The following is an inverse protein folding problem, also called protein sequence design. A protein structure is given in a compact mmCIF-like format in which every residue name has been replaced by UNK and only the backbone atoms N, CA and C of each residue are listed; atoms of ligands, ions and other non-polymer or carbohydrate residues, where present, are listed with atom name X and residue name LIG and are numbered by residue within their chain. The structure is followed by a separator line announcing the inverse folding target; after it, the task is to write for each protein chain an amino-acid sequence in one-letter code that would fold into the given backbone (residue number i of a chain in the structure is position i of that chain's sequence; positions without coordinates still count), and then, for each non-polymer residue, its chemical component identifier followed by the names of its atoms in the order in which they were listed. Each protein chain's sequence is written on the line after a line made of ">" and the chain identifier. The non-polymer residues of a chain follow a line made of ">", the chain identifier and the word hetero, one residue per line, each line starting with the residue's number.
data_IF_804431669532
#
_entry.id   IF_804431669532
#
_cell.length_a   1.000
_cell.length_b   1.000
_cell.length_c   1.000
_cell.angle_alpha   90.00
_cell.angle_beta   90.00
_cell.angle_gamma   90.00
#
_symmetry.space_group_name_H-M   'P 1'
#
loop_
_entity.id
_entity.type
_entity.pdbx_description
1 polymer ?
#
# COMPACT_ATOMS: atom_id res chain seq x y z
N UNK A 1 -3.45 -19.70 20.01
CA UNK A 1 -2.56 -18.14 19.68
C UNK A 1 -3.39 -17.36 19.66
N UNK A 2 -3.05 -16.36 20.18
CA UNK A 2 -4.02 -14.62 19.89
C UNK A 2 -3.83 -14.58 17.89
N UNK A 3 -4.72 -14.59 17.54
CA UNK A 3 -4.51 -14.09 16.10
C UNK A 3 -4.89 -12.43 15.75
N UNK A 4 -4.49 -11.68 16.55
CA UNK A 4 -4.86 -10.46 16.38
C UNK A 4 -3.54 -9.89 17.54
N UNK A 5 -3.19 -8.93 16.94
CA UNK A 5 -1.65 -8.42 17.71
C UNK A 5 -2.14 -6.86 16.62
N UNK A 6 -0.90 -6.39 17.26
CA UNK A 6 -0.25 -4.95 17.08
C UNK A 6 1.10 -4.57 17.08
N UNK A 7 1.77 -4.10 16.79
CA UNK A 7 3.01 -3.63 16.74
C UNK A 7 3.17 -1.91 16.93
N UNK A 8 3.81 -1.16 17.76
CA UNK A 8 4.01 0.14 18.08
C UNK A 8 5.14 0.57 17.49
N UNK A 9 5.26 1.72 16.67
CA UNK A 9 6.71 2.09 16.08
C UNK A 9 6.08 3.67 16.43
N UNK A 10 7.50 4.51 16.26
CA UNK A 10 7.55 6.18 17.18
C UNK A 10 6.18 6.46 16.89
N UNK A 11 5.65 6.62 15.63
CA UNK A 11 4.66 7.45 15.13
C UNK A 11 3.28 6.84 14.62
N UNK A 12 3.52 5.35 14.74
CA UNK A 12 2.87 4.28 13.94
C UNK A 12 2.36 3.23 14.65
N UNK A 13 1.26 2.49 14.50
CA UNK A 13 1.12 1.20 14.70
C UNK A 13 0.44 0.38 13.64
N UNK A 14 0.84 -0.66 13.64
CA UNK A 14 1.07 -1.45 12.61
C UNK A 14 -0.27 -2.50 13.51
N UNK A 15 -1.38 -2.98 12.95
CA UNK A 15 -2.36 -3.75 13.59
C UNK A 15 -2.58 -5.16 12.52
N UNK A 16 -2.63 -6.39 13.26
CA UNK A 16 -3.10 -7.25 12.30
C UNK A 16 -4.22 -7.60 13.55
N UNK A 17 -5.79 -8.23 12.49
CA UNK A 17 -7.07 -8.44 12.92
C UNK A 17 -6.99 -9.74 12.16
N UNK A 18 -8.01 -10.91 13.20
CA UNK A 18 -8.25 -11.59 12.48
C UNK A 18 -9.75 -11.50 11.90
N UNK A 19 -10.49 -10.90 10.97
CA UNK A 19 -11.18 -10.43 10.97
C UNK A 19 -12.16 -11.21 9.66
N UNK A 20 -12.80 -12.08 10.32
CA UNK A 20 -13.79 -12.89 9.14
C UNK A 20 -14.89 -12.21 9.50
N UNK A 21 -15.58 -11.90 10.43
CA UNK A 21 -16.53 -10.72 10.33
C UNK A 21 -17.01 -9.32 9.94
N UNK A 22 -15.44 -8.44 10.06
CA UNK A 22 -15.61 -7.28 10.30
C UNK A 22 -15.31 -6.37 11.63
N UNK A 23 -16.21 -7.49 12.13
CA UNK A 23 -16.74 -7.10 13.63
C UNK A 23 -15.07 -6.37 14.42
N UNK A 24 -13.91 -7.40 14.65
CA UNK A 24 -13.30 -6.62 15.78
C UNK A 24 -12.54 -5.23 14.97
N UNK A 25 -12.43 -5.24 13.69
CA UNK A 25 -11.99 -4.11 12.66
C UNK A 25 -13.16 -2.68 13.36
N UNK A 26 -14.02 -2.74 13.67
CA UNK A 26 -15.32 -2.26 13.73
C UNK A 26 -15.34 -1.90 15.23
N UNK A 27 -14.42 -2.33 16.09
CA UNK A 27 -14.56 -2.01 17.75
C UNK A 27 -13.27 -1.29 17.36
N UNK A 28 -12.39 -1.49 16.39
CA UNK A 28 -11.13 -0.65 16.81
C UNK A 28 -11.45 0.43 16.11
N UNK A 29 -12.18 0.89 14.77
CA UNK A 29 -12.57 1.95 14.18
C UNK A 29 -13.26 3.00 15.29
N UNK A 30 -14.17 2.39 16.08
CA UNK A 30 -14.93 2.97 17.05
C UNK A 30 -14.16 3.79 18.02
N UNK A 31 -13.02 2.81 18.33
CA UNK A 31 -12.27 3.28 19.68
C UNK A 31 -11.44 4.45 18.91
N UNK A 32 -11.46 4.54 17.75
CA UNK A 32 -10.32 5.31 16.90
C UNK A 32 -11.01 6.65 17.13
N UNK A 33 -12.97 6.73 16.85
CA UNK A 33 -13.33 7.77 17.02
C UNK A 33 -12.84 8.59 18.38
N UNK A 34 -13.48 7.95 19.46
CA UNK A 34 -13.25 8.29 20.87
C UNK A 34 -11.89 8.68 21.31
N UNK A 35 -10.83 8.14 21.00
CA UNK A 35 -9.84 8.53 20.82
C UNK A 35 -9.10 9.95 20.03
N UNK A 36 -9.63 10.02 19.03
CA UNK A 36 -9.57 11.49 18.15
C UNK A 36 -10.55 12.54 19.09
N UNK A 37 -11.97 12.44 19.68
CA UNK A 37 -12.59 12.74 20.43
C UNK A 37 -12.43 13.34 21.65
N UNK A 38 -11.34 12.55 22.01
CA UNK A 38 -10.53 13.05 23.57
C UNK A 38 -9.07 13.91 23.48
N UNK A 39 -9.05 14.10 21.85
CA UNK A 39 -8.12 14.87 21.06
C UNK A 39 -6.29 14.18 21.81
N UNK A 40 -6.41 13.41 21.43
CA UNK A 40 -5.10 12.71 21.73
C UNK A 40 -4.73 12.31 23.02
N UNK A 41 -5.57 12.56 24.00
CA UNK A 41 -4.72 12.39 25.39
C UNK A 41 -4.48 10.94 25.70
N UNK A 42 -4.94 9.74 25.32
CA UNK A 42 -4.74 8.50 25.75
C UNK A 42 -3.48 8.08 24.73
N UNK A 43 -2.80 7.55 25.48
CA UNK A 43 -1.56 6.58 24.47
C UNK A 43 -2.37 5.54 22.94
N UNK A 44 -1.70 5.85 22.26
CA UNK A 44 -2.02 4.80 21.08
C UNK A 44 -2.05 3.55 21.98
N UNK A 45 -1.64 2.80 22.41
CA UNK A 45 -1.25 1.86 23.36
C UNK A 45 -2.86 1.36 23.41
N UNK A 46 -3.08 2.34 24.20
CA UNK A 46 -4.78 2.67 24.87
C UNK A 46 -5.72 2.03 24.08
N UNK A 47 -5.70 2.26 22.67
CA UNK A 47 -6.52 1.52 21.49
C UNK A 47 -6.48 0.87 21.55
N UNK A 48 -5.65 -0.02 21.29
CA UNK A 48 -5.63 -1.85 20.84
C UNK A 48 -5.72 -2.82 22.10
N UNK A 49 -4.82 -2.30 23.10
CA UNK A 49 -5.65 -2.91 24.57
C UNK A 49 -7.00 -2.97 24.63
N UNK A 50 -7.74 -2.40 24.22
CA UNK A 50 -8.92 -2.26 24.58
C UNK A 50 -9.96 -3.00 23.38
N UNK A 51 -8.99 -3.38 22.46
CA UNK A 51 -9.75 -4.41 21.63
C UNK A 51 -9.74 -5.33 21.85
N UNK A 52 -10.58 -5.74 22.08
CA UNK A 52 -10.96 -7.70 22.21
C UNK A 52 -10.23 -8.60 21.45
N UNK A 53 -9.43 -9.61 22.59
CA UNK A 53 -8.38 -10.54 22.09
C UNK A 53 -7.17 -9.82 21.10
N UNK A 54 -7.17 -8.58 20.96
CA UNK A 54 -5.78 -7.35 20.41
C UNK A 54 -4.97 -7.51 21.63
N UNK A 55 -3.44 -7.87 21.14
CA UNK A 55 -2.32 -7.84 22.04
C UNK A 55 -1.15 -7.23 21.58
N UNK A 56 -0.37 -6.37 22.13
CA UNK A 56 0.97 -6.13 21.48
C UNK A 56 1.65 -7.31 21.41
N UNK A 57 2.57 -7.82 20.16
CA UNK A 57 3.27 -8.53 19.69
C UNK A 57 4.75 -7.98 19.59
N UNK A 58 5.66 -9.51 19.05
CA UNK A 58 7.00 -8.45 19.22
C UNK A 58 6.97 -8.25 17.25
N UNK A 59 8.39 -7.40 16.47
CA UNK A 59 8.16 -7.66 15.61
C UNK A 59 8.13 -8.75 14.25
N UNK A 60 8.73 -9.57 15.27
CA UNK A 60 8.73 -11.13 14.26
C UNK A 60 7.42 -11.73 14.40
N UNK A 61 6.37 -11.83 15.18
CA UNK A 61 5.74 -12.22 15.36
C UNK A 61 4.49 -11.54 14.56
N UNK A 62 4.54 -10.48 14.53
CA UNK A 62 3.72 -9.45 13.39
C UNK A 62 4.21 -9.90 11.99
N UNK A 63 4.98 -9.65 11.69
CA UNK A 63 6.05 -9.92 10.13
C UNK A 63 5.43 -11.59 9.98
N UNK A 64 5.82 -12.24 10.91
CA UNK A 64 5.17 -13.82 10.62
C UNK A 64 3.22 -14.34 9.96
N UNK A 65 2.47 -12.87 11.12
CA UNK A 65 1.17 -13.49 11.01
C UNK A 65 0.88 -12.14 10.20
N UNK A 66 1.53 -11.02 9.35
CA UNK A 66 0.93 -10.39 8.11
C UNK A 66 1.35 -11.50 6.74
N UNK A 67 2.95 -11.95 7.02
CA UNK A 67 2.75 -13.00 6.05
C UNK A 67 1.70 -13.88 5.77
N UNK A 68 1.62 -14.62 7.14
CA UNK A 68 0.42 -15.57 7.14
C UNK A 68 -0.90 -15.50 6.75
N UNK A 69 -1.43 -13.77 6.39
CA UNK A 69 -2.28 -13.34 6.17
C UNK A 69 -2.22 -12.77 4.84
N UNK A 70 -0.86 -12.82 3.92
CA UNK A 70 -1.17 -12.12 2.78
C UNK A 70 -1.46 -13.48 1.58
N UNK A 71 -0.24 -14.74 2.32
CA UNK A 71 -0.94 -15.71 1.74
C UNK A 71 -1.97 -16.65 1.77
N UNK A 72 -2.92 -16.06 2.46
CA UNK A 72 -4.15 -16.60 2.72
C UNK A 72 -5.44 -15.65 2.88
N UNK A 73 -5.52 -15.71 1.07
CA UNK A 73 -6.64 -14.52 0.70
C UNK A 73 -7.50 -14.80 1.10
N UNK A 74 -8.22 -13.45 2.14
CA UNK A 74 -10.19 -14.05 2.54
C UNK A 74 -10.60 -12.25 1.97
N UNK A 75 -11.59 -12.19 1.94
CA UNK A 75 -12.21 -11.02 1.66
C UNK A 75 -11.68 -9.77 2.10
N UNK A 76 -11.37 -10.29 3.64
CA UNK A 76 -10.83 -8.51 4.28
C UNK A 76 -9.61 -9.09 4.96
N UNK A 77 -8.75 -7.88 4.29
CA UNK A 77 -7.07 -8.06 4.53
C UNK A 77 -7.31 -8.12 5.71
N UNK A 78 -7.67 -7.72 6.89
CA UNK A 78 -6.92 -7.68 7.94
C UNK A 78 -5.73 -7.04 8.65
N UNK A 79 -5.42 -6.29 7.55
CA UNK A 79 -3.56 -5.44 7.88
C UNK A 79 -3.82 -3.69 7.59
N UNK A 80 -3.85 -3.59 8.80
CA UNK A 80 -3.52 -2.09 8.64
C UNK A 80 -2.08 -1.33 9.48
N UNK A 81 -2.67 -0.23 8.91
CA UNK A 81 -1.44 1.10 9.41
C UNK A 81 -2.08 2.11 10.03
N UNK A 82 -1.87 2.46 11.02
CA UNK A 82 -2.31 4.12 11.24
C UNK A 82 -1.45 4.78 11.79
N UNK A 83 -0.97 5.94 10.88
CA UNK A 83 -0.26 7.31 11.37
C UNK A 83 -0.70 8.52 12.20
N UNK A 84 -0.43 8.42 13.04
CA UNK A 84 -1.15 9.55 14.30
C UNK A 84 -0.27 10.88 13.72
N UNK A 85 0.65 10.93 13.01
CA UNK A 85 1.05 12.34 12.94
C UNK A 85 0.36 12.78 11.39
N UNK A 86 0.70 11.53 10.01
CA UNK A 86 -0.06 12.05 9.00
C UNK A 86 -1.68 12.01 9.09
N UNK A 87 -2.54 11.31 10.41
CA UNK A 87 -3.58 11.02 10.60
C UNK A 87 -4.58 10.13 9.56
N UNK A 88 -3.48 9.23 8.77
CA UNK A 88 -3.97 8.94 8.33
C UNK A 88 -4.10 6.86 9.00
N UNK A 89 -5.23 5.99 7.98
CA UNK A 89 -5.58 5.04 8.09
C UNK A 89 -5.42 3.97 6.68
N UNK A 90 -4.38 3.24 7.04
CA UNK A 90 -4.00 2.71 5.71
C UNK A 90 -4.92 0.81 6.01
N UNK A 91 -5.61 0.80 5.06
CA UNK A 91 -6.03 -0.98 4.89
C UNK A 91 -5.07 -1.55 4.10
N UNK A 92 -4.58 -2.62 3.94
CA UNK A 92 -4.11 -3.56 2.93
C UNK A 92 -5.31 -4.18 2.38
N UNK A 93 -5.80 -3.86 1.17
CA UNK A 93 -6.81 -5.33 0.09
C UNK A 93 -5.77 -5.77 -0.66
N UNK A 94 -6.38 -7.25 -0.74
CA UNK A 94 -5.15 -8.10 -1.24
C UNK A 94 -5.11 -7.80 -3.04
N UNK A 95 -6.13 -7.52 -3.61
CA UNK A 95 -6.91 -7.34 -4.68
C UNK A 95 -6.31 -5.83 -5.43
N UNK A 96 -6.19 -4.90 -4.32
CA UNK A 96 -6.45 -3.12 -4.92
C UNK A 96 -5.20 -2.87 -4.04
N UNK A 97 -4.37 -3.56 -3.42
CA UNK A 97 -3.07 -3.10 -2.37
C UNK A 97 -3.74 -2.29 -1.24
N UNK A 98 -2.72 -1.22 -1.38
CA UNK A 98 -3.22 -0.65 0.23
C UNK A 98 -3.86 0.95 -0.23
N UNK A 99 -4.61 0.89 0.48
CA UNK A 99 -6.02 2.27 0.20
C UNK A 99 -5.76 2.64 1.72
N UNK A 100 -5.99 4.24 1.33
CA UNK A 100 -5.56 5.01 2.57
C UNK A 100 -6.58 6.22 2.67
N UNK A 101 -7.09 5.75 3.95
CA UNK A 101 -8.26 6.96 4.54
C UNK A 101 -8.11 7.71 5.30
N UNK A 102 -8.42 8.97 5.50
CA UNK A 102 -8.48 9.80 6.57
C UNK A 102 -8.63 9.30 8.21
N UNK A 103 -7.88 9.31 9.02
CA UNK A 103 -8.29 8.55 10.06
C UNK A 103 -10.16 8.78 11.00
N UNK A 104 -10.21 9.89 10.65
CA UNK A 104 -11.43 10.87 11.11
C UNK A 104 -12.50 10.00 10.52
N UNK A 105 -12.47 9.85 9.08
CA UNK A 105 -13.97 9.08 8.31
C UNK A 105 -13.25 8.04 8.43
N UNK A 106 -12.53 7.19 8.72
CA UNK A 106 -12.78 6.12 9.31
C UNK A 106 -13.68 5.53 10.55
N UNK A 107 -13.32 6.62 11.62
CA UNK A 107 -13.56 6.62 12.74
C UNK A 107 -15.33 7.10 12.81
N UNK A 108 -15.35 8.23 11.92
CA UNK A 108 -16.98 8.80 11.53
C UNK A 108 -18.23 7.64 11.24
N UNK A 109 -17.47 6.93 10.08
CA UNK A 109 -17.90 5.47 9.30
C UNK A 109 -18.28 4.60 10.45
N UNK A 110 -17.81 4.35 11.67
CA UNK A 110 -17.47 3.12 12.32
C UNK A 110 -18.46 3.81 13.22
N UNK A 111 -18.60 5.09 14.39
CA UNK A 111 -19.55 5.33 14.70
C UNK A 111 -21.02 5.38 13.97
N UNK A 112 -21.40 5.81 13.09
CA UNK A 112 -22.66 5.88 12.60
C UNK A 112 -22.88 4.54 12.26
N UNK A 113 -22.47 3.22 11.99
CA UNK A 113 -22.59 2.20 11.55
C UNK A 113 -23.17 1.79 13.19
N UNK A 114 -22.40 2.25 13.95
CA UNK A 114 -22.48 1.45 15.86
C UNK A 114 -24.13 2.05 16.16
N UNK A 115 -24.51 3.89 15.36
CA UNK A 115 -26.13 4.34 16.19
C UNK A 115 -27.21 3.57 15.22
N UNK A 116 -27.08 2.84 14.64
CA UNK A 116 -28.27 2.16 13.89
C UNK A 116 -28.70 0.97 14.64
N UNK A 117 -29.36 1.55 15.44
CA UNK A 117 -29.81 0.52 16.51
C UNK A 117 -30.30 -0.82 16.05
N UNK A 118 -30.51 -1.27 15.42
CA UNK A 118 -31.49 -2.38 14.90
C UNK A 118 -31.13 -3.04 13.81
N UNK A 119 -29.42 -3.00 13.61
CA UNK A 119 -29.38 -3.75 12.25
C UNK A 119 -28.04 -4.65 13.35
N UNK A 120 -27.95 -6.22 12.58
CA UNK A 120 -27.17 -6.87 12.37
C UNK A 120 -25.81 -6.66 12.61
N UNK A 121 -24.89 -7.55 13.08
CA UNK A 121 -23.58 -7.45 12.31
C UNK A 121 -22.88 -7.19 11.37
N UNK A 122 -23.66 -8.27 10.47
CA UNK A 122 -22.98 -8.11 9.32
C UNK A 122 -23.99 -6.88 8.39
N UNK A 123 -24.60 -6.08 8.84
CA UNK A 123 -25.20 -5.35 8.45
C UNK A 123 -23.99 -4.05 8.55
N UNK A 124 -24.10 -4.02 9.91
CA UNK A 124 -22.98 -3.14 10.43
C UNK A 124 -21.59 -2.94 9.84
N UNK A 125 -21.68 -3.93 9.45
CA UNK A 125 -19.86 -4.18 8.66
C UNK A 125 -20.12 -3.64 6.82
N UNK A 126 -21.16 -3.60 6.30
CA UNK A 126 -21.64 -3.18 5.26
C UNK A 126 -22.02 -1.36 4.80
N UNK A 127 -22.76 -1.59 6.02
CA UNK A 127 -23.31 0.49 6.27
C UNK A 127 -21.37 0.95 6.36
N UNK A 128 -20.98 0.44 7.23
CA UNK A 128 -19.61 1.12 7.37
C UNK A 128 -18.94 1.09 6.01
N UNK A 129 -18.40 -0.04 5.55
CA UNK A 129 -18.01 -0.11 4.13
C UNK A 129 -18.16 1.00 2.81
N UNK A 130 -19.97 0.98 2.81
CA UNK A 130 -20.68 2.00 2.05
C UNK A 130 -20.48 3.07 2.14
N UNK A 131 -20.43 3.52 3.43
CA UNK A 131 -19.45 5.21 3.89
C UNK A 131 -18.67 5.12 3.79
N UNK A 132 -17.38 4.48 4.09
CA UNK A 132 -16.41 4.79 3.64
C UNK A 132 -15.90 4.33 2.25
N UNK A 133 -16.65 4.05 1.22
CA UNK A 133 -16.50 4.31 -0.02
C UNK A 133 -16.47 5.78 -0.37
N UNK A 134 -15.53 6.22 -1.37
CA UNK A 134 -15.20 7.35 -2.01
C UNK A 134 -14.87 8.24 -1.15
N UNK A 135 -14.37 7.73 0.45
CA UNK A 135 -13.28 8.78 1.57
C UNK A 135 -12.09 8.38 1.26
N UNK A 136 -11.78 7.29 0.27
CA UNK A 136 -10.35 7.18 0.44
C UNK A 136 -9.54 8.12 0.30
N UNK A 137 -8.35 8.40 0.68
CA UNK A 137 -7.39 9.67 0.18
C UNK A 137 -6.77 9.24 -1.05
N UNK A 138 -7.47 9.61 -2.17
CA UNK A 138 -6.90 9.27 -3.82
C UNK A 138 -6.30 10.30 -4.21
N UNK A 139 -5.31 11.32 -3.49
CA UNK A 139 -4.65 12.76 -3.93
C UNK A 139 -3.39 11.73 -4.27
N UNK A 140 -2.70 12.37 -5.33
CA UNK A 140 -1.36 12.10 -5.40
C UNK A 140 -0.65 12.11 -4.72
N UNK A 141 -1.17 11.15 -3.60
CA UNK A 141 -0.65 10.90 -2.43
C UNK A 141 0.92 10.57 -2.48
N UNK A 142 1.59 11.45 -2.01
CA UNK A 142 3.18 11.31 -1.72
C UNK A 142 3.18 9.71 -1.99
N UNK A 143 4.07 9.28 -2.47
CA UNK A 143 4.81 7.78 -2.15
C UNK A 143 5.29 8.26 -0.54
N UNK A 144 4.89 7.13 0.72
CA UNK A 144 5.68 6.79 1.23
C UNK A 144 5.54 5.13 1.23
N UNK A 145 6.98 4.97 2.69
CA UNK A 145 7.27 3.32 2.71
C UNK A 145 5.64 2.61 2.63
N UNK A 146 4.51 3.39 3.00
CA UNK A 146 3.25 2.25 3.40
C UNK A 146 2.35 2.21 2.20
N UNK A 147 2.53 3.15 0.91
CA UNK A 147 1.07 3.20 0.57
C UNK A 147 1.43 2.65 -0.84
N UNK A 148 2.61 1.64 -1.08
CA UNK A 148 2.96 1.09 -2.54
C UNK A 148 3.68 -0.17 -2.11
N UNK A 149 3.93 -1.17 -2.81
CA UNK A 149 4.61 -1.80 -2.98
C UNK A 149 5.02 -2.39 -4.66
N UNK A 150 5.89 -3.27 -4.86
CA UNK A 150 6.80 -3.56 -5.92
C UNK A 150 5.59 -5.14 -6.04
N UNK A 151 5.58 -5.13 -6.93
CA UNK A 151 5.02 -6.70 -7.72
C UNK A 151 5.72 -7.26 -9.02
N UNK A 152 6.03 -8.50 -9.15
CA UNK A 152 6.32 -9.16 -10.07
C UNK A 152 7.78 -9.72 -10.32
N UNK A 153 8.20 -9.27 -11.58
CA UNK A 153 9.69 -9.64 -11.32
C UNK A 153 10.41 -7.84 -11.62
N UNK A 154 11.90 -7.80 -11.58
CA UNK A 154 12.69 -6.37 -11.86
C UNK A 154 13.09 -7.35 -13.88
N UNK A 155 12.61 -5.83 -14.47
CA UNK A 155 13.11 -6.09 -15.64
C UNK A 155 14.26 -5.30 -16.53
N UNK A 156 14.86 -5.66 -16.53
CA UNK A 156 16.16 -4.84 -17.33
C UNK A 156 15.38 -4.31 -18.63
N UNK A 157 15.02 -3.11 -19.11
CA UNK A 157 14.67 -2.35 -19.93
C UNK A 157 15.10 -1.58 -21.16
N UNK A 158 16.47 -1.84 -20.57
CA UNK A 158 17.91 -1.26 -21.77
C UNK A 158 19.07 -1.55 -21.34
N UNK A 159 20.21 -1.59 -21.66
CA UNK A 159 21.69 -1.77 -21.03
C UNK A 159 21.92 -0.55 -19.65
N UNK A 160 20.92 0.52 -19.29
CA UNK A 160 20.96 1.17 -18.45
C UNK A 160 19.61 0.93 -17.57
N UNK A 161 18.76 0.85 -17.39
CA UNK A 161 17.32 0.67 -16.67
C UNK A 161 17.20 -0.47 -16.29
N UNK A 162 16.97 -0.47 -14.86
CA UNK A 162 15.48 -1.40 -14.54
C UNK A 162 14.87 -1.13 -14.36
N UNK A 163 13.35 -1.47 -14.53
CA UNK A 163 12.01 -1.34 -14.47
C UNK A 163 11.27 -2.51 -13.19
N UNK A 164 10.74 -1.30 -12.54
CA UNK A 164 10.34 -1.47 -11.11
C UNK A 164 8.11 -1.61 -11.25
N UNK A 165 7.72 -2.59 -11.73
CA UNK A 165 6.39 -2.79 -11.49
C UNK A 165 5.67 -1.91 -10.08
N UNK A 166 4.98 -0.84 -9.70
CA UNK A 166 4.43 -0.51 -8.76
C UNK A 166 3.19 -0.25 -8.53
N UNK A 167 3.06 -1.08 -7.24
CA UNK A 167 1.62 -1.52 -7.20
C UNK A 167 1.45 -0.16 -6.25
N UNK A 168 0.37 0.64 -6.23
CA UNK A 168 0.33 1.97 -5.16
C UNK A 168 -1.27 2.57 -5.75
N UNK A 169 -2.10 3.07 -4.69
CA UNK A 169 -3.41 3.90 -4.84
C UNK A 169 -2.72 5.27 -5.22
N UNK A 170 -3.45 5.09 -6.57
CA UNK A 170 -3.64 7.06 -7.08
C UNK A 170 -4.79 7.35 -7.71
N UNK A 171 -5.08 8.55 -7.52
CA UNK A 171 -6.22 8.90 -7.82
C UNK A 171 -6.11 8.76 -9.51
N UNK A 172 -7.11 8.03 -10.10
CA UNK A 172 -7.17 8.16 -11.37
C UNK A 172 -7.40 9.18 -12.39
N UNK A 173 -8.52 9.98 -11.33
CA UNK A 173 -9.16 11.65 -12.15
C UNK A 173 -7.57 12.27 -12.17
N UNK A 174 -7.16 12.39 -10.33
CA UNK A 174 -6.17 13.61 -10.35
C UNK A 174 -4.95 13.48 -11.20
N UNK A 175 -4.44 12.16 -11.48
CA UNK A 175 -3.53 11.70 -12.36
C UNK A 175 -3.87 11.94 -13.84
N UNK A 176 -4.90 12.08 -14.45
CA UNK A 176 -5.35 11.89 -15.58
C UNK A 176 -6.58 13.20 -15.58
N UNK A 177 -6.72 13.90 -15.01
CA UNK A 177 -7.88 14.75 -14.92
C UNK A 177 -9.59 13.82 -15.17
N UNK A 178 -10.62 14.90 -15.14
CA UNK A 178 -11.72 14.38 -14.99
C UNK A 178 -12.37 13.72 -16.19
N UNK A 179 -11.79 13.48 -17.24
CA UNK A 179 -11.93 12.73 -18.52
C UNK A 179 -11.89 11.27 -18.50
N UNK A 180 -11.90 10.48 -17.63
CA UNK A 180 -11.66 9.25 -17.64
C UNK A 180 -13.41 8.56 -17.01
N UNK A 181 -14.24 8.57 -17.15
CA UNK A 181 -15.67 7.72 -17.15
C UNK A 181 -15.23 6.68 -16.93
N UNK A 182 -14.45 6.16 -15.85
CA UNK A 182 -14.16 4.91 -15.30
C UNK A 182 -15.60 4.15 -14.87
N UNK A 183 -15.47 3.09 -16.21
CA UNK A 183 -16.44 1.95 -15.45
C UNK A 183 -15.50 1.00 -14.86
N UNK A 184 -16.06 1.07 -13.55
CA UNK A 184 -15.51 0.45 -12.10
C UNK A 184 -14.57 -1.04 -12.61
N UNK A 185 -14.81 -1.50 -13.96
CA UNK A 185 -14.35 -2.92 -13.83
C UNK A 185 -13.17 -3.24 -15.36
N UNK A 186 -13.10 -2.18 -15.53
CA UNK A 186 -12.63 -2.60 -17.34
C UNK A 186 -11.13 -1.24 -17.36
N UNK A 187 -10.58 -0.88 -16.39
CA UNK A 187 -9.81 0.07 -16.33
C UNK A 187 -8.55 -0.19 -15.37
N UNK A 188 -7.46 -0.19 -15.66
CA UNK A 188 -5.67 -0.40 -15.08
C UNK A 188 -5.01 0.35 -15.20
N UNK A 189 -4.70 1.11 -14.03
CA UNK A 189 -3.11 2.27 -13.90
C UNK A 189 -2.01 1.08 -13.67
N UNK A 190 -1.32 1.28 -14.83
CA UNK A 190 0.16 0.55 -14.26
C UNK A 190 1.38 1.71 -14.23
N UNK A 191 1.96 1.38 -13.20
CA UNK A 191 3.08 2.06 -12.69
C UNK A 191 4.18 1.95 -12.90
N UNK A 192 5.17 2.46 -12.87
CA UNK A 192 6.51 2.08 -13.42
C UNK A 192 7.72 2.72 -12.80
N UNK A 193 8.63 2.28 -12.16
CA UNK A 193 9.36 3.12 -11.37
C UNK A 193 10.78 2.47 -11.60
N UNK A 194 11.62 3.48 -12.21
CA UNK A 194 12.65 3.05 -13.07
C UNK A 194 14.14 3.61 -11.71
N UNK A 195 15.30 2.86 -12.40
CA UNK A 195 16.09 2.91 -11.76
C UNK A 195 17.45 2.71 -12.65
N UNK A 196 18.39 3.96 -12.76
CA UNK A 196 19.64 3.88 -13.45
C UNK A 196 20.72 3.25 -13.02
N UNK A 197 21.01 2.44 -13.70
CA UNK A 197 21.80 1.34 -13.19
C UNK A 197 23.57 1.74 -13.11
N UNK A 198 23.49 2.88 -14.30
CA UNK A 198 24.93 3.22 -14.33
C UNK A 198 25.27 3.98 -13.11
N UNK A 199 24.26 5.31 -12.88
CA UNK A 199 23.99 5.99 -12.01
C UNK A 199 24.37 5.83 -10.50
N UNK A 200 23.30 4.19 -10.14
CA UNK A 200 23.05 4.00 -9.33
C UNK A 200 22.07 4.80 -8.56
N UNK A 201 20.96 5.27 -9.37
CA UNK A 201 19.67 5.96 -8.85
C UNK A 201 18.26 5.70 -9.39
N UNK A 202 17.42 6.31 -8.14
CA UNK A 202 16.38 6.09 -8.97
C UNK A 202 15.94 7.45 -9.73
N UNK A 203 15.31 7.41 -10.94
CA UNK A 203 15.05 8.30 -12.14
C UNK A 203 14.08 8.85 -11.52
N UNK A 204 13.96 10.22 -12.09
CA UNK A 204 13.34 11.28 -11.56
C UNK A 204 11.67 11.49 -11.85
N UNK A 205 11.45 10.31 -12.75
CA UNK A 205 9.80 10.04 -12.71
C UNK A 205 9.47 8.64 -12.80
N UNK A 206 7.94 8.65 -12.54
CA UNK A 206 7.41 7.27 -12.56
C UNK A 206 6.75 7.52 -14.02
N UNK A 207 7.00 6.52 -14.55
CA UNK A 207 5.66 6.23 -15.47
C UNK A 207 4.25 5.82 -15.11
N UNK A 208 3.57 6.19 -15.79
CA UNK A 208 2.07 6.00 -15.83
C UNK A 208 1.26 5.53 -16.55
N UNK A 209 0.65 4.72 -16.77
CA UNK A 209 -0.30 4.41 -18.13
C UNK A 209 -1.69 3.56 -17.82
N UNK A 210 -2.71 4.61 -18.09
CA UNK A 210 -4.19 3.54 -17.71
C UNK A 210 -4.57 3.04 -19.39
N UNK A 211 -5.22 2.23 -18.87
CA UNK A 211 -5.57 1.40 -19.73
C UNK A 211 -6.97 1.03 -19.55
N UNK A 212 -7.76 0.56 -20.50
CA UNK A 212 -9.31 0.78 -20.06
C UNK A 212 -10.14 0.40 -21.80
N UNK A 213 -11.78 -0.29 -21.80
CA UNK A 213 -12.21 -0.58 -22.82
C UNK A 213 -12.93 0.84 -23.14
N UNK A 214 -12.59 0.93 -24.58
CA UNK A 214 -13.02 2.28 -25.03
C UNK A 214 -12.47 3.36 -24.96
N UNK A 215 -11.28 3.16 -24.11
CA UNK A 215 -9.97 4.62 -24.09
C UNK A 215 -8.87 4.55 -24.68
N UNK A 216 -8.53 5.44 -25.20
CA UNK A 216 -7.20 5.13 -26.09
C UNK A 216 -6.21 5.15 -24.47
N UNK A 217 -5.13 4.27 -24.61
CA UNK A 217 -4.21 4.51 -23.33
C UNK A 217 -3.68 5.91 -23.38
N UNK A 218 -3.59 6.26 -22.03
CA UNK A 218 -3.36 7.56 -21.59
C UNK A 218 -2.23 7.18 -20.66
N UNK A 219 -0.93 8.18 -21.02
CA UNK A 219 0.16 7.98 -20.30
C UNK A 219 0.58 8.92 -19.63
N UNK A 220 1.00 9.34 -18.36
CA UNK A 220 0.94 10.25 -17.79
C UNK A 220 2.56 10.20 -17.05
N UNK A 221 3.19 11.25 -16.98
CA UNK A 221 4.75 11.36 -15.68
C UNK A 221 4.37 11.90 -14.67
N UNK A 222 4.73 11.42 -13.31
CA UNK A 222 4.45 11.80 -11.74
C UNK A 222 6.03 12.31 -11.91
N UNK A 223 5.95 12.90 -11.25
CA UNK A 223 7.46 13.85 -10.72
C UNK A 223 8.15 13.67 -9.50
N UNK A 224 9.02 12.76 -9.13
CA UNK A 224 8.96 12.69 -7.82
C UNK A 224 10.06 13.67 -7.30
N UNK A 225 10.05 13.71 -6.21
CA UNK A 225 10.82 14.88 -4.66
C UNK A 225 11.73 13.78 -4.19
N UNK A 226 12.85 14.43 -3.88
CA UNK A 226 14.24 13.53 -3.15
C UNK A 226 13.86 12.24 -2.31
N UNK A 227 12.51 12.93 -1.21
CA UNK A 227 12.21 12.22 -0.02
C UNK A 227 11.59 10.85 -0.82
N UNK A 228 10.99 10.94 -1.55
CA UNK A 228 10.21 10.15 -2.88
C UNK A 228 11.20 8.84 -3.22
N UNK A 229 12.09 9.41 -3.65
CA UNK A 229 13.30 9.11 -4.63
C UNK A 229 14.27 7.73 -3.27
N UNK A 230 14.19 8.16 -2.11
CA UNK A 230 14.69 7.61 -0.96
C UNK A 230 13.84 6.36 -0.47
N UNK A 231 12.53 7.01 -0.33
CA UNK A 231 11.45 5.64 -0.05
C UNK A 231 11.53 4.53 -1.13
N UNK A 232 11.87 5.12 -2.37
CA UNK A 232 11.95 4.24 -3.70
C UNK A 232 12.74 3.20 -3.54
N UNK A 233 14.29 3.83 -3.12
CA UNK A 233 15.52 3.35 -3.29
C UNK A 233 15.25 2.28 -2.72
N UNK A 234 15.13 2.45 -1.22
CA UNK A 234 15.16 1.51 -0.05
C UNK A 234 14.17 0.66 -0.15
N UNK A 235 13.11 0.65 -0.88
CA UNK A 235 12.13 -0.37 -1.63
C UNK A 235 12.96 -1.18 -2.60
N UNK A 236 13.36 -0.56 -3.47
CA UNK A 236 13.84 -1.32 -4.46
C UNK A 236 15.31 -2.46 -3.99
N UNK A 237 15.86 -1.77 -3.15
CA UNK A 237 16.91 -2.58 -2.03
C UNK A 237 16.29 -3.52 -1.42
N UNK A 238 15.45 -3.78 -1.05
CA UNK A 238 14.64 -5.13 0.11
C UNK A 238 14.17 -5.86 -1.24
N UNK A 239 13.65 -5.21 -1.95
CA UNK A 239 12.83 -6.37 -3.01
C UNK A 239 13.82 -6.78 -3.74
N UNK A 240 15.32 -6.39 -4.44
CA UNK A 240 16.20 -6.79 -4.63
C UNK A 240 16.92 -8.43 -3.61
N UNK A 241 17.00 -7.68 -2.42
CA UNK A 241 17.45 -8.54 -1.02
C UNK A 241 16.24 -9.82 -0.90
N UNK A 242 14.70 -9.54 -1.44
CA UNK A 242 14.02 -11.10 -1.18
C UNK A 242 14.17 -11.50 -2.21
N UNK A 243 13.79 -10.95 -3.49
CA UNK A 243 13.59 -11.96 -4.56
C UNK A 243 14.79 -12.65 -5.10
N UNK A 244 15.71 -11.88 -5.06
CA UNK A 244 17.22 -11.70 -5.85
C UNK A 244 18.30 -12.83 -4.69
N UNK A 245 18.16 -12.39 -3.56
CA UNK A 245 19.14 -12.47 -2.45
C UNK A 245 20.10 -11.69 -2.35
N UNK A 246 20.35 -10.92 -3.62
CA UNK A 246 21.41 -9.92 -3.72
C UNK A 246 21.30 -8.32 -3.54
N UNK A 247 22.36 -7.69 -3.15
CA UNK A 247 21.72 -6.24 -3.20
C UNK A 247 21.40 -5.75 -4.32
N UNK A 248 20.82 -4.32 -4.75
CA UNK A 248 20.35 -3.47 -5.71
C UNK A 248 21.76 -3.33 -6.61
N UNK A 249 22.43 -2.53 -5.61
CA UNK A 249 24.14 -2.75 -6.65
C UNK A 249 24.88 -3.84 -7.50
N UNK A 250 24.70 -5.35 -6.61
CA UNK A 250 25.54 -6.15 -6.95
C UNK A 250 24.16 -6.96 -8.18
N UNK A 251 22.90 -6.60 -8.16
CA UNK A 251 21.95 -7.22 -8.97
C UNK A 251 22.33 -6.28 -10.91
N UNK A 252 22.41 -4.51 -10.69
CA UNK A 252 22.99 -4.60 -11.46
C UNK A 252 24.06 -4.17 -11.92
N UNK A 253 25.40 -4.57 -11.36
CA UNK A 253 26.91 -5.23 -11.80
C UNK A 253 26.49 -6.43 -12.59
N UNK A 254 26.26 -7.10 -12.56
CA UNK A 254 25.42 -8.91 -13.01
C UNK A 254 25.04 -8.13 -14.18
N UNK A 255 23.79 -7.58 -13.91
CA UNK A 255 23.31 -7.22 -16.18
C UNK A 255 23.69 -6.39 -16.52
N UNK A 256 24.75 -5.61 -16.21
CA UNK A 256 25.41 -4.68 -16.85
C UNK A 256 27.05 -5.67 -17.41
N UNK A 257 27.30 -6.64 -16.33
CA UNK A 257 28.36 -7.81 -17.09
C UNK A 257 27.90 -8.29 -18.17
N UNK A 258 26.94 -9.22 -18.10
CA UNK A 258 26.12 -10.07 -18.85
C UNK A 258 26.00 -9.48 -19.86
N UNK A 259 25.27 -7.77 -20.04
CA UNK A 259 25.64 -6.78 -21.57
C UNK A 259 26.74 -7.12 -22.35
N UNK A 260 28.10 -6.25 -21.47
CA UNK A 260 29.38 -6.43 -22.03
C UNK A 260 29.73 -7.88 -22.86
N UNK A 261 29.81 -8.50 -21.82
CA UNK A 261 30.09 -10.22 -22.15
C UNK A 261 28.90 -11.02 -23.63
N UNK A 262 27.93 -10.22 -24.08
CA UNK A 262 26.97 -10.86 -24.88
C UNK A 262 27.94 -10.45 -26.45
N UNK A 263 28.36 -11.24 -27.41
CA UNK A 263 29.38 -10.71 -28.30
C UNK A 263 28.32 -10.32 -29.04
N UNK A 264 29.12 -9.45 -29.70
CA UNK A 264 28.67 -8.96 -31.58
C UNK A 264 28.74 -9.72 -32.35
N UNK A 265 27.76 -10.74 -32.20
CA UNK A 265 27.20 -11.45 -33.31
C UNK A 265 25.83 -10.93 -33.49
N UNK A 266 25.98 -10.46 -34.89
CA UNK A 266 24.83 -10.05 -35.52
C UNK A 266 25.43 -8.96 -36.55
N UNK A 267 26.78 -9.21 -37.09
CA UNK A 267 26.34 -8.21 -38.65
C UNK A 267 27.45 -8.85 -39.71
N UNK A 268 27.16 -10.04 -40.08
CA UNK A 268 27.52 -10.59 -41.29
C UNK A 268 26.21 -11.43 -41.97
N UNK A 269 25.95 -10.42 -42.71
CA UNK A 269 25.59 -10.56 -44.22
C UNK A 269 25.20 -9.08 -45.13
#
# INVERSE_FOLDING_TARGET
>A
MSTAGFHITEDCAEVYLQNESGMEFLQLARRLHDYLQQGQRLPARSLFEATDGCKEISREAFDALAKYRMENTGEVSGLFELDFDARTFSALNIMDGWKVYAMQDVANAAEQAFQEAEISEDDRWRIFLDRLDGQELTAPGRLTARNFYFEDTIEAMDDRTLNFYVVACFNVDEAFGTFVETDENDHALNIYANYDMQRQQVCDELEMTLYGSGIEDQSLTYQLNAAEKEVLRAKMEAYCMEQEHISLAQFCKELLQDQDAAPAQEMRL
#
